data_IF_877318026657
#
_entry.id   IF_877318026657
#
_cell.length_a   1.000
_cell.length_b   1.000
_cell.length_c   1.000
_cell.angle_alpha   90.00
_cell.angle_beta   90.00
_cell.angle_gamma   90.00
#
_symmetry.space_group_name_H-M   'P 1'
#
loop_
_entity.id
_entity.type
_entity.pdbx_description
1 polymer ?
#
# COMPACT_ATOMS: atom_id res chain seq x y z
N UNK A 1 59.84 -49.96 6.65
CA UNK A 1 60.10 -48.45 5.21
C UNK A 1 57.96 -48.32 4.97
N UNK A 2 57.84 -47.31 5.57
CA UNK A 2 56.62 -46.60 5.56
C UNK A 2 56.26 -45.56 4.58
N UNK A 3 56.27 -45.27 3.60
CA UNK A 3 56.14 -44.09 2.72
C UNK A 3 54.96 -43.15 3.20
N UNK A 4 55.43 -42.22 3.38
CA UNK A 4 54.37 -40.97 3.46
C UNK A 4 54.09 -40.36 2.27
N UNK A 5 52.84 -40.03 2.30
CA UNK A 5 52.16 -39.18 0.80
C UNK A 5 52.71 -37.87 0.91
N UNK A 6 53.36 -37.63 -0.54
CA UNK A 6 53.52 -36.52 -0.62
C UNK A 6 52.00 -35.37 -0.81
N UNK A 7 52.05 -34.19 -0.10
CA UNK A 7 50.95 -33.12 -0.64
C UNK A 7 51.46 -32.37 -1.64
N UNK A 8 50.73 -32.67 -2.79
CA UNK A 8 51.06 -31.42 -3.89
C UNK A 8 50.48 -30.01 -2.87
N UNK A 9 51.17 -28.55 -4.01
CA UNK A 9 50.88 -27.60 -3.60
C UNK A 9 49.17 -27.34 -4.59
N UNK A 10 48.46 -26.01 -3.54
CA UNK A 10 47.54 -25.89 -4.40
C UNK A 10 47.62 -24.90 -5.27
N UNK A 11 47.09 -25.10 -6.40
CA UNK A 11 47.60 -23.82 -7.72
C UNK A 11 46.81 -22.57 -7.32
N UNK A 12 47.24 -21.59 -7.95
CA UNK A 12 46.28 -19.76 -8.09
C UNK A 12 45.36 -19.69 -8.06
N UNK A 13 44.82 -20.62 -8.78
CA UNK A 13 43.31 -20.75 -9.17
C UNK A 13 42.15 -20.79 -7.83
N UNK A 14 42.64 -21.73 -6.73
CA UNK A 14 41.72 -22.28 -5.86
C UNK A 14 41.36 -21.15 -4.89
N UNK A 15 42.92 -20.05 -4.56
CA UNK A 15 42.93 -18.72 -3.84
C UNK A 15 41.78 -18.14 -4.29
N UNK A 16 41.59 -17.54 -5.46
CA UNK A 16 40.55 -16.83 -6.28
C UNK A 16 39.10 -17.26 -6.26
N UNK A 17 38.92 -18.01 -6.36
CA UNK A 17 37.27 -18.82 -5.54
C UNK A 17 36.63 -17.90 -4.36
N UNK A 18 37.94 -18.40 -3.26
CA UNK A 18 37.48 -17.44 -1.88
C UNK A 18 37.39 -16.21 -1.42
N UNK A 19 37.93 -15.88 -2.50
CA UNK A 19 37.88 -13.95 -2.71
C UNK A 19 36.71 -13.66 -3.23
N UNK A 20 35.75 -14.39 -3.96
CA UNK A 20 34.84 -14.11 -4.58
C UNK A 20 33.83 -14.38 -3.85
N UNK A 21 33.48 -14.96 -3.29
CA UNK A 21 32.53 -15.54 -2.39
C UNK A 21 32.27 -14.29 -1.20
N UNK A 22 33.19 -13.90 -0.61
CA UNK A 22 33.74 -12.76 0.51
C UNK A 22 32.46 -11.47 0.23
N UNK A 23 32.65 -11.02 -1.13
CA UNK A 23 32.25 -9.74 -1.83
C UNK A 23 31.07 -9.87 -2.31
N UNK A 24 30.36 -10.72 -1.81
CA UNK A 24 28.79 -11.00 -2.30
C UNK A 24 27.79 -10.70 -1.13
N UNK A 25 28.38 -10.56 0.08
CA UNK A 25 27.12 -9.99 1.41
C UNK A 25 27.71 -8.86 1.48
N UNK A 26 27.13 -7.84 0.63
CA UNK A 26 26.73 -6.98 1.22
C UNK A 26 26.35 -6.02 -0.11
N UNK A 27 24.94 -6.53 -0.43
CA UNK A 27 23.96 -5.94 -0.96
C UNK A 27 22.66 -6.42 -0.36
N UNK A 28 22.57 -5.84 1.11
CA UNK A 28 21.33 -6.06 1.63
C UNK A 28 20.81 -4.52 1.27
N UNK A 29 20.00 -4.65 0.41
CA UNK A 29 19.28 -3.23 0.11
C UNK A 29 18.50 -3.28 1.63
N UNK A 30 17.79 -2.73 1.80
CA UNK A 30 16.62 -1.89 3.23
C UNK A 30 15.91 -3.24 2.68
N UNK A 31 15.85 -4.38 3.49
CA UNK A 31 15.18 -5.31 3.81
C UNK A 31 13.55 -5.30 3.99
N UNK A 32 13.09 -5.80 3.69
CA UNK A 32 11.46 -6.34 4.17
C UNK A 32 11.65 -5.90 5.61
N UNK A 33 10.67 -5.58 6.14
CA UNK A 33 10.55 -4.88 7.89
C UNK A 33 10.75 -6.17 8.75
N UNK A 34 11.48 -6.41 9.84
CA UNK A 34 11.24 -7.18 10.63
C UNK A 34 10.37 -6.66 11.81
N UNK A 35 9.91 -7.50 12.59
CA UNK A 35 9.18 -6.99 14.17
C UNK A 35 10.16 -6.25 14.84
N UNK A 36 9.72 -5.09 15.40
CA UNK A 36 10.15 -3.92 16.23
C UNK A 36 11.39 -2.96 15.08
N UNK A 37 11.13 -3.04 13.89
CA UNK A 37 11.62 -1.93 13.25
C UNK A 37 10.26 -0.43 13.90
N UNK A 38 11.17 0.52 14.07
CA UNK A 38 11.15 1.58 14.66
C UNK A 38 9.92 2.26 13.03
N UNK A 39 8.66 2.94 13.57
CA UNK A 39 8.04 4.08 12.54
C UNK A 39 8.89 5.04 11.78
N UNK A 40 8.84 4.83 10.60
CA UNK A 40 9.23 5.68 9.83
C UNK A 40 9.42 6.91 9.87
N UNK A 41 9.95 7.68 9.93
CA UNK A 41 9.48 9.27 9.86
C UNK A 41 9.03 9.60 9.21
N UNK A 42 7.91 10.22 9.67
CA UNK A 42 6.81 11.63 8.66
C UNK A 42 7.21 12.71 7.94
N UNK A 43 7.93 12.69 6.85
CA UNK A 43 8.01 13.57 6.15
C UNK A 43 7.25 14.99 6.35
N UNK A 44 7.76 16.54 6.90
CA UNK A 44 6.61 17.67 6.87
C UNK A 44 5.76 17.87 5.55
N UNK A 45 4.66 18.10 5.84
CA UNK A 45 3.57 18.65 4.40
C UNK A 45 4.60 19.92 4.03
N UNK A 46 4.36 19.70 2.31
CA UNK A 46 5.23 20.39 1.39
C UNK A 46 3.99 21.34 0.99
N UNK A 47 3.29 22.41 1.40
CA UNK A 47 1.88 23.57 1.24
C UNK A 47 2.26 23.70 -0.35
N UNK A 48 3.30 23.65 -0.98
CA UNK A 48 3.67 23.74 -2.91
C UNK A 48 2.93 22.67 -3.06
N UNK A 49 3.15 21.78 -2.38
CA UNK A 49 3.52 20.39 -3.25
C UNK A 49 2.00 19.88 -4.65
N UNK A 50 2.16 19.51 -5.75
CA UNK A 50 1.23 19.69 -6.93
C UNK A 50 0.20 18.76 -6.26
N UNK A 51 0.78 17.60 -5.37
CA UNK A 51 0.02 16.31 -4.73
C UNK A 51 1.17 15.85 -3.48
N UNK A 52 0.08 14.69 -2.60
CA UNK A 52 0.78 14.60 -1.71
C UNK A 52 1.05 12.72 -1.71
N UNK A 53 0.66 12.13 -2.71
CA UNK A 53 0.31 11.02 -2.62
C UNK A 53 0.05 9.87 -4.08
N UNK A 54 0.14 9.32 -4.10
CA UNK A 54 -0.54 8.27 -5.24
C UNK A 54 -1.14 6.79 -4.95
N UNK A 55 -2.30 6.48 -5.72
CA UNK A 55 -2.30 4.93 -5.72
C UNK A 55 -2.15 4.26 -7.28
N UNK A 56 -2.19 3.18 -6.92
CA UNK A 56 -2.15 1.85 -8.22
C UNK A 56 -2.47 0.69 -7.81
N UNK A 57 -2.46 0.07 -9.04
CA UNK A 57 -3.01 -1.52 -9.26
C UNK A 57 -1.75 -1.64 -10.38
N UNK A 58 -2.22 -3.29 -10.74
CA UNK A 58 -1.81 -3.93 -11.87
C UNK A 58 -1.78 -2.99 -12.54
N UNK A 59 -2.64 -2.48 -13.42
CA UNK A 59 -3.16 -1.37 -14.78
C UNK A 59 -1.79 -0.84 -14.84
N UNK A 60 -1.01 -0.16 -13.62
CA UNK A 60 0.22 0.68 -13.63
C UNK A 60 1.59 -0.31 -14.40
N UNK A 61 1.60 -1.88 -14.55
CA UNK A 61 2.16 -2.22 -14.56
C UNK A 61 4.01 -2.33 -14.43
N UNK A 62 4.87 -2.01 -14.81
CA UNK A 62 6.33 -2.09 -14.50
C UNK A 62 6.50 -0.93 -14.18
N UNK A 63 6.77 -0.35 -13.05
CA UNK A 63 7.01 1.11 -12.42
C UNK A 63 8.61 0.86 -12.22
N UNK A 64 9.36 1.97 -12.16
CA UNK A 64 10.62 2.36 -11.93
C UNK A 64 10.76 3.61 -11.26
N UNK A 65 10.76 2.98 -9.43
CA UNK A 65 10.34 3.39 -8.69
C UNK A 65 11.78 3.95 -8.02
N UNK A 66 13.12 4.03 -8.97
CA UNK A 66 14.14 5.00 -8.36
C UNK A 66 13.76 6.07 -9.20
N UNK A 67 12.97 6.34 -10.33
CA UNK A 67 12.46 7.44 -11.01
C UNK A 67 11.31 8.14 -9.90
N UNK A 68 9.89 7.39 -9.95
CA UNK A 68 9.09 7.41 -8.83
C UNK A 68 9.24 8.06 -7.66
N UNK A 69 10.52 8.03 -7.00
CA UNK A 69 10.93 8.58 -5.28
C UNK A 69 11.89 9.49 -5.91
N UNK A 70 12.38 10.13 -7.01
CA UNK A 70 12.73 11.72 -7.19
C UNK A 70 11.86 12.64 -7.66
N UNK A 71 10.99 12.63 -7.62
CA UNK A 71 9.39 13.19 -7.17
C UNK A 71 9.30 13.65 -5.65
N UNK A 72 9.46 14.52 -5.28
CA UNK A 72 9.64 15.27 -4.17
C UNK A 72 8.04 15.17 -3.86
N UNK A 73 7.04 15.30 -4.23
CA UNK A 73 5.89 15.66 -4.15
C UNK A 73 4.87 14.46 -3.43
N UNK A 74 5.45 13.35 -4.17
CA UNK A 74 5.06 12.02 -3.90
C UNK A 74 5.52 11.36 -2.70
N UNK A 75 4.83 11.48 -1.33
CA UNK A 75 5.48 10.91 -0.17
C UNK A 75 4.70 9.33 0.27
N UNK A 76 3.75 9.13 0.05
CA UNK A 76 2.75 7.84 0.01
C UNK A 76 2.54 7.50 -1.08
N UNK A 77 2.42 5.59 -1.25
CA UNK A 77 1.53 5.26 -2.57
C UNK A 77 0.99 3.74 -1.52
N UNK A 78 -0.37 3.75 -1.88
CA UNK A 78 -1.54 2.70 -1.98
C UNK A 78 -1.62 2.11 -2.51
N UNK A 79 -1.55 0.94 -2.72
CA UNK A 79 -0.85 -0.65 -3.46
C UNK A 79 -1.96 -1.51 -3.68
N UNK A 80 -3.05 -1.86 -4.74
CA UNK A 80 -4.06 -3.13 -4.50
C UNK A 80 -3.08 -3.92 -4.49
N UNK A 81 -3.50 -5.10 -3.66
CA UNK A 81 -3.15 -6.32 -2.60
C UNK A 81 -4.02 -7.44 -3.43
N UNK A 82 -4.89 -7.48 -3.28
CA UNK A 82 -6.24 -8.34 -3.40
C UNK A 82 -7.56 -7.20 -3.91
N UNK A 83 -8.43 -8.29 -4.68
CA UNK A 83 -10.08 -8.35 -4.50
C UNK A 83 -10.54 -9.46 -4.84
N UNK A 84 -11.95 -9.51 -3.88
CA UNK A 84 -12.49 -10.75 -3.49
C UNK A 84 -12.11 -11.63 -2.67
N UNK A 85 -11.83 -12.91 -2.65
CA UNK A 85 -11.94 -13.63 -2.15
C UNK A 85 -10.11 -14.85 -2.89
N UNK A 86 -10.25 -14.21 -4.09
CA UNK A 86 -9.04 -15.03 -4.52
C UNK A 86 -7.95 -14.09 -5.87
N UNK A 87 -8.46 -13.38 -6.45
CA UNK A 87 -7.70 -12.69 -6.97
C UNK A 87 -6.63 -11.80 -6.42
N UNK A 88 -5.38 -11.73 -6.59
CA UNK A 88 -4.15 -11.11 -5.60
C UNK A 88 -3.31 -10.45 -6.82
N UNK A 89 -2.68 -9.19 -6.87
CA UNK A 89 -2.59 -8.35 -7.70
C UNK A 89 -0.88 -9.02 -8.31
N UNK A 90 -0.74 -9.04 -9.44
CA UNK A 90 0.58 -10.06 -9.43
C UNK A 90 2.10 -8.82 -9.45
N UNK A 91 1.76 -7.44 -9.25
CA UNK A 91 3.09 -6.35 -9.01
C UNK A 91 3.01 -6.09 -7.59
N UNK A 92 2.01 -6.93 -6.62
CA UNK A 92 1.74 -5.81 -5.06
C UNK A 92 3.50 -6.31 -4.52
N UNK A 93 4.09 -7.59 -4.33
CA UNK A 93 4.81 -7.70 -3.46
C UNK A 93 6.33 -6.95 -4.48
N UNK A 94 6.58 -6.96 -5.56
CA UNK A 94 7.26 -5.93 -6.13
C UNK A 94 6.97 -4.86 -5.83
N UNK A 95 6.05 -4.07 -6.10
CA UNK A 95 5.67 -2.41 -6.19
C UNK A 95 5.50 -2.39 -4.61
N UNK A 96 5.02 -3.21 -3.27
CA UNK A 96 5.71 -2.49 -2.29
C UNK A 96 6.77 -2.58 -1.77
N UNK A 97 7.74 -3.68 -1.99
CA UNK A 97 9.35 -4.00 -1.83
C UNK A 97 9.87 -2.56 -2.09
N UNK A 98 9.78 -2.41 -3.69
CA UNK A 98 10.44 -1.20 -4.38
C UNK A 98 10.41 0.36 -3.74
N UNK A 99 8.91 0.49 -3.70
CA UNK A 99 8.27 1.84 -3.07
C UNK A 99 9.03 1.74 -1.65
N UNK A 100 8.92 1.10 -0.83
CA UNK A 100 9.63 0.98 0.29
C UNK A 100 10.93 1.38 -0.06
N UNK A 101 11.91 0.47 -0.31
CA UNK A 101 13.29 0.72 -0.73
C UNK A 101 13.69 2.04 -1.03
N UNK A 102 12.77 2.51 -1.74
CA UNK A 102 13.13 3.84 -2.14
C UNK A 102 12.33 5.25 -1.33
N UNK A 103 11.68 5.02 -0.02
CA UNK A 103 11.68 5.99 1.03
C UNK A 103 10.43 5.99 0.70
N UNK A 104 9.54 5.50 -0.22
CA UNK A 104 7.74 6.33 0.15
C UNK A 104 7.27 5.37 1.05
N UNK A 105 6.23 6.06 1.84
CA UNK A 105 5.39 5.40 3.13
C UNK A 105 4.31 4.49 1.87
N UNK A 106 4.29 3.24 2.39
CA UNK A 106 3.33 2.46 1.69
C UNK A 106 2.37 1.77 2.55
N UNK A 107 0.83 1.41 1.75
CA UNK A 107 -0.46 1.22 2.16
C UNK A 107 -0.63 -0.14 1.19
N UNK A 108 -1.52 -0.41 1.62
CA UNK A 108 -2.08 -1.61 0.94
C UNK A 108 -3.95 -1.36 0.96
N UNK A 109 -4.45 -1.54 -0.38
CA UNK A 109 -6.00 -1.80 -0.61
C UNK A 109 -6.66 -3.34 -0.92
N UNK A 110 -7.64 -3.31 -0.09
CA UNK A 110 -8.66 -4.54 -0.92
C UNK A 110 -9.84 -3.83 -1.75
N UNK A 111 -10.05 -4.15 -2.88
CA UNK A 111 -11.47 -4.04 -3.55
C UNK A 111 -12.47 -4.98 -2.99
N UNK A 112 -13.32 -4.47 -2.30
CA UNK A 112 -14.41 -5.14 -1.73
C UNK A 112 -15.45 -5.93 -2.86
N UNK A 113 -15.88 -7.15 -3.05
CA UNK A 113 -17.20 -7.90 -4.21
C UNK A 113 -18.07 -8.17 -3.12
N UNK A 114 -19.41 -8.63 -3.77
CA UNK A 114 -20.27 -9.34 -3.56
C UNK A 114 -20.54 -10.36 -4.30
N UNK A 115 -19.51 -10.54 -4.53
CA UNK A 115 -19.13 -12.13 -5.22
C UNK A 115 -18.76 -13.29 -4.17
N UNK A 116 -18.27 -13.02 -2.74
CA UNK A 116 -17.82 -14.46 -2.02
C UNK A 116 -17.81 -13.68 -0.43
N UNK A 117 -18.08 -14.43 0.44
CA UNK A 117 -18.13 -13.86 1.84
C UNK A 117 -16.87 -13.16 2.18
N UNK A 118 -17.49 -12.26 3.41
CA UNK A 118 -16.75 -11.09 4.13
C UNK A 118 -15.01 -12.30 4.45
N UNK A 119 -15.05 -13.31 5.18
CA UNK A 119 -13.49 -13.82 5.66
C UNK A 119 -13.27 -14.75 4.68
N UNK A 120 -13.28 -15.29 3.15
CA UNK A 120 -12.78 -15.59 2.38
C UNK A 120 -12.31 -13.83 1.82
N UNK A 121 -12.55 -12.84 1.53
CA UNK A 121 -12.02 -11.63 1.09
C UNK A 121 -10.76 -11.27 2.23
N UNK A 122 -11.17 -11.12 3.63
CA UNK A 122 -10.17 -10.67 4.74
C UNK A 122 -9.26 -11.39 4.77
N UNK A 123 -9.13 -13.24 4.63
CA UNK A 123 -8.48 -14.03 4.34
C UNK A 123 -7.68 -13.90 3.27
N UNK A 124 -8.07 -13.75 2.34
CA UNK A 124 -7.58 -13.37 0.86
C UNK A 124 -6.10 -12.41 1.24
N UNK A 125 -6.48 -11.21 1.81
CA UNK A 125 -6.32 -9.78 1.82
C UNK A 125 -4.72 -10.19 3.14
N UNK A 126 -5.70 -10.37 4.28
CA UNK A 126 -4.81 -10.59 5.53
C UNK A 126 -3.21 -11.32 5.02
N UNK A 127 -3.48 -12.68 4.33
CA UNK A 127 -2.49 -13.71 4.00
C UNK A 127 -1.61 -12.59 2.85
N UNK A 128 -1.73 -11.90 2.50
CA UNK A 128 -1.06 -11.49 1.32
C UNK A 128 -0.36 -9.94 1.48
N UNK A 129 -1.41 -9.31 2.29
CA UNK A 129 -0.93 -7.42 2.42
C UNK A 129 -0.37 -7.74 4.02
N UNK A 130 0.56 -8.50 4.36
CA UNK A 130 1.35 -8.47 5.31
C UNK A 130 1.89 -6.97 6.45
N UNK A 131 0.89 -7.26 7.51
CA UNK A 131 1.01 -6.02 8.72
C UNK A 131 2.59 -5.57 8.66
N UNK A 132 3.11 -6.26 8.52
CA UNK A 132 5.09 -5.86 8.63
C UNK A 132 6.04 -4.87 7.89
N UNK A 133 5.03 -5.42 6.31
CA UNK A 133 5.73 -4.58 5.13
C UNK A 133 5.06 -3.17 4.72
N UNK A 134 3.89 -3.06 5.64
CA UNK A 134 3.06 -1.57 5.60
C UNK A 134 3.37 -0.02 6.51
N UNK A 135 3.16 0.89 6.26
CA UNK A 135 3.96 1.88 6.88
C UNK A 135 2.12 3.01 7.40
N UNK A 136 1.54 2.61 6.57
CA UNK A 136 0.24 3.07 6.61
C UNK A 136 -1.08 2.23 6.66
N UNK A 137 -2.15 2.81 7.23
CA UNK A 137 -3.10 1.56 7.57
C UNK A 137 -3.97 1.09 6.27
N UNK A 138 -4.73 -0.37 6.51
CA UNK A 138 -4.77 -0.81 5.43
C UNK A 138 -6.55 0.10 5.12
N UNK A 139 -6.40 -0.32 3.24
CA UNK A 139 -7.50 0.73 3.31
C UNK A 139 -8.16 -0.39 2.36
N UNK A 140 -9.83 -0.33 2.79
CA UNK A 140 -11.02 -0.88 2.13
C UNK A 140 -11.51 -0.41 0.67
N UNK A 141 -12.04 -0.88 -0.09
CA UNK A 141 -12.24 -0.26 -1.50
C UNK A 141 -13.30 -0.56 -1.63
N UNK A 142 -14.27 0.29 -1.70
CA UNK A 142 -15.67 0.24 -1.63
C UNK A 142 -16.78 0.99 -3.16
N UNK A 143 -16.93 0.60 -4.14
CA UNK A 143 -17.14 0.97 -5.09
C UNK A 143 -18.61 0.83 -6.18
N UNK A 144 -18.77 -0.84 -5.55
CA UNK A 144 -19.68 -1.30 -6.24
C UNK A 144 -20.80 -2.02 -5.10
N UNK A 145 -22.28 -2.03 -5.10
CA UNK A 145 -22.77 -2.67 -4.22
C UNK A 145 -23.12 -4.30 -5.01
N UNK A 146 -22.81 -4.15 -5.95
CA UNK A 146 -23.21 -5.61 -6.52
C UNK A 146 -24.56 -5.78 -6.26
N UNK A 147 -24.57 -7.40 -5.89
CA UNK A 147 -25.98 -8.50 -6.05
C UNK A 147 -26.43 -7.95 -4.24
N UNK A 148 -25.49 -7.22 -3.44
CA UNK A 148 -26.00 -6.67 -2.09
C UNK A 148 -27.41 -5.25 -2.30
N UNK A 149 -28.27 -5.38 -1.12
CA UNK A 149 -29.00 -4.82 -0.57
C UNK A 149 -28.05 -3.63 0.12
N UNK A 150 -28.57 -2.48 0.34
CA UNK A 150 -27.39 -1.30 1.23
C UNK A 150 -27.42 -1.94 2.53
N UNK A 151 -28.41 -2.46 3.06
CA UNK A 151 -28.32 -2.74 4.29
C UNK A 151 -27.06 -4.14 4.33
N UNK A 152 -26.97 -4.92 3.65
CA UNK A 152 -26.23 -6.46 3.35
C UNK A 152 -24.19 -5.34 3.15
N UNK A 153 -24.74 -4.31 2.35
CA UNK A 153 -23.34 -3.26 2.00
C UNK A 153 -22.77 -3.51 2.95
N UNK A 154 -23.84 -2.46 4.00
CA UNK A 154 -23.35 -2.13 5.55
C UNK A 154 -22.52 -2.95 6.07
N UNK A 155 -23.67 -4.06 6.56
CA UNK A 155 -22.95 -5.37 6.81
C UNK A 155 -21.84 -6.02 7.06
N UNK A 156 -21.29 -5.65 5.69
CA UNK A 156 -20.37 -6.38 4.87
C UNK A 156 -19.29 -5.64 5.02
N UNK A 157 -19.32 -4.05 5.06
CA UNK A 157 -18.34 -3.25 5.20
C UNK A 157 -17.97 -3.39 6.43
N UNK A 158 -18.92 -3.38 7.57
CA UNK A 158 -18.47 -3.17 9.26
C UNK A 158 -17.46 -4.37 9.58
N UNK A 159 -18.50 -5.58 8.93
CA UNK A 159 -17.83 -7.06 9.34
C UNK A 159 -15.81 -6.99 8.85
N UNK A 160 -15.63 -6.30 7.80
CA UNK A 160 -14.29 -6.38 6.79
C UNK A 160 -13.56 -4.98 7.41
N UNK A 161 -14.09 -4.29 8.43
CA UNK A 161 -13.97 -3.25 9.76
C UNK A 161 -13.43 -3.72 10.62
N UNK A 162 -14.03 -4.81 11.32
CA UNK A 162 -13.69 -5.27 12.63
C UNK A 162 -12.95 -6.34 11.97
N UNK A 163 -12.94 -7.23 11.25
CA UNK A 163 -11.86 -8.44 11.30
C UNK A 163 -10.32 -7.86 10.88
N UNK A 164 -9.90 -6.83 9.92
CA UNK A 164 -8.79 -6.03 9.77
C UNK A 164 -8.44 -5.29 11.37
N UNK A 165 -9.58 -4.48 11.68
CA UNK A 165 -8.92 -3.64 13.13
C UNK A 165 -8.77 -5.44 14.15
N UNK A 166 -8.80 -6.20 14.37
CA UNK A 166 -8.95 -7.09 14.79
C UNK A 166 -7.23 -7.85 14.71
N UNK A 167 -6.90 -7.73 13.73
CA UNK A 167 -5.48 -8.15 12.98
C UNK A 167 -4.44 -7.18 12.57
N UNK A 168 -5.15 -5.76 12.45
CA UNK A 168 -3.99 -4.58 12.46
C UNK A 168 -3.62 -4.01 13.33
N UNK A 169 -5.08 -4.15 14.02
CA UNK A 169 -4.81 -3.26 15.50
C UNK A 169 -4.99 -1.74 15.00
N UNK A 170 -5.95 -1.68 13.64
CA UNK A 170 -6.56 -0.34 13.60
C UNK A 170 -7.87 -0.50 12.68
N UNK A 171 -8.91 0.32 12.67
CA UNK A 171 -10.08 0.42 11.36
C UNK A 171 -9.22 0.73 10.14
N UNK A 172 -9.42 0.22 8.86
CA UNK A 172 -9.19 0.48 8.05
C UNK A 172 -9.66 2.03 7.42
N UNK A 173 -8.73 2.25 6.24
CA UNK A 173 -9.35 3.88 5.82
C UNK A 173 -10.41 3.23 4.57
N UNK A 174 -11.55 3.82 4.68
CA UNK A 174 -12.47 3.46 3.57
C UNK A 174 -12.10 4.53 2.12
N UNK A 175 -11.79 4.31 1.32
CA UNK A 175 -11.91 4.29 0.12
C UNK A 175 -13.26 4.72 -0.95
N UNK A 176 -13.82 5.42 -1.51
CA UNK A 176 -15.13 5.17 -2.17
C UNK A 176 -14.98 6.55 -3.10
N UNK A 177 -15.98 6.26 -4.49
CA UNK A 177 -16.24 7.95 -4.93
C UNK A 177 -17.25 8.70 -3.99
N UNK A 178 -16.93 9.64 -4.09
CA UNK A 178 -18.15 10.42 -3.35
C UNK A 178 -19.42 10.41 -3.65
N UNK A 179 -19.66 10.12 -4.88
CA UNK A 179 -21.42 10.06 -5.42
C UNK A 179 -21.61 8.20 -5.09
N UNK A 180 -20.87 7.40 -4.87
CA UNK A 180 -21.20 6.13 -4.14
C UNK A 180 -21.35 5.78 -2.84
N UNK A 181 -20.24 6.82 -2.03
CA UNK A 181 -20.11 7.14 -0.42
C UNK A 181 -21.66 7.69 0.10
N UNK A 182 -21.75 8.65 -0.81
CA UNK A 182 -22.97 9.73 -0.02
C UNK A 182 -24.25 9.05 -0.60
N UNK A 183 -24.50 7.94 -1.16
CA UNK A 183 -25.44 7.19 -1.80
C UNK A 183 -25.81 6.21 -0.80
N UNK A 184 -24.48 5.26 -0.65
CA UNK A 184 -25.15 4.30 -0.08
C UNK A 184 -24.57 3.96 1.29
N UNK A 185 -23.15 4.46 1.47
CA UNK A 185 -22.21 4.01 2.93
C UNK A 185 -22.89 5.30 3.88
N UNK A 186 -22.68 6.42 3.55
CA UNK A 186 -23.22 7.53 4.91
C UNK A 186 -24.17 7.67 5.28
N UNK A 187 -24.40 7.84 6.59
CA UNK A 187 -23.96 8.01 7.51
C UNK A 187 -23.30 7.15 8.43
N UNK A 188 -22.87 5.94 8.38
CA UNK A 188 -22.49 4.53 8.67
C UNK A 188 -20.98 5.06 9.10
N UNK A 189 -20.18 5.26 7.96
CA UNK A 189 -18.96 5.19 7.99
C UNK A 189 -17.92 6.47 8.37
N UNK A 190 -18.75 7.89 8.57
CA UNK A 190 -18.36 9.51 8.14
C UNK A 190 -17.42 8.99 9.25
N UNK A 191 -17.35 8.05 10.61
CA UNK A 191 -16.17 8.39 11.90
C UNK A 191 -14.62 7.94 11.19
N UNK A 192 -14.95 6.98 10.09
CA UNK A 192 -13.63 6.54 9.65
C UNK A 192 -12.57 7.54 8.79
N UNK A 193 -11.47 7.50 8.60
CA UNK A 193 -10.54 7.98 7.48
C UNK A 193 -11.20 7.63 6.75
N UNK A 194 -11.34 8.54 5.75
CA UNK A 194 -11.86 8.39 4.10
C UNK A 194 -10.93 9.08 3.41
N UNK A 195 -11.20 7.97 2.35
CA UNK A 195 -10.21 8.62 0.99
C UNK A 195 -11.45 8.49 -0.65
N UNK A 196 -11.36 9.83 -0.68
CA UNK A 196 -12.73 10.11 -1.56
C UNK A 196 -12.51 10.14 -2.93
N UNK A 197 -12.77 9.76 -3.75
CA UNK A 197 -12.32 10.25 -5.05
C UNK A 197 -13.59 10.89 -5.83
N UNK A 198 -12.93 12.21 -6.22
CA UNK A 198 -13.81 13.00 -6.79
C UNK A 198 -12.63 14.01 -8.13
N UNK A 199 -12.85 13.46 -9.10
CA UNK A 199 -12.26 13.80 -10.12
C UNK A 199 -12.78 15.43 -10.62
N UNK A 200 -12.48 16.32 -9.63
CA UNK A 200 -12.71 18.01 -10.12
C UNK A 200 -12.14 18.64 -9.51
N UNK A 201 -11.99 20.07 -9.79
CA UNK A 201 -11.31 20.96 -9.13
C UNK A 201 -11.78 21.88 -7.90
N UNK A 202 -12.81 20.58 -7.46
CA UNK A 202 -13.45 21.48 -6.02
C UNK A 202 -13.46 19.94 -4.94
N UNK A 203 -13.05 20.15 -3.94
CA UNK A 203 -13.23 18.93 -2.68
C UNK A 203 -14.13 18.57 -2.72
N UNK A 204 -14.07 16.90 -2.00
CA UNK A 204 -15.42 16.51 -2.22
C UNK A 204 -15.90 16.76 -0.76
N UNK A 205 -17.81 16.46 -1.20
CA UNK A 205 -18.38 17.34 0.13
C UNK A 205 -19.24 15.77 0.46
N UNK A 206 -19.29 15.63 1.58
CA UNK A 206 -19.72 13.98 2.50
C UNK A 206 -20.73 14.54 3.07
N UNK A 207 -21.85 13.60 2.98
CA UNK A 207 -23.53 13.50 3.36
C UNK A 207 -23.14 13.94 5.14
N UNK A 208 -24.03 14.69 5.68
CA UNK A 208 -24.23 14.25 7.11
C UNK A 208 -23.24 14.67 7.97
N UNK A 209 -22.35 15.61 7.41
CA UNK A 209 -21.18 16.50 8.17
C UNK A 209 -19.97 15.33 7.89
N UNK A 210 -20.09 14.29 7.21
CA UNK A 210 -18.73 13.70 7.03
C UNK A 210 -17.59 14.56 6.66
N UNK A 211 -16.25 14.29 7.07
CA UNK A 211 -14.82 14.74 6.02
C UNK A 211 -14.56 13.63 6.15
N UNK A 212 -13.45 14.14 4.63
CA UNK A 212 -12.23 13.18 4.16
C UNK A 212 -11.37 13.44 4.42
N UNK A 213 -10.40 12.47 4.63
CA UNK A 213 -8.90 12.61 5.40
C UNK A 213 -7.92 12.75 3.74
N UNK A 214 -8.54 11.98 2.37
CA UNK A 214 -7.91 12.26 1.39
C UNK A 214 -8.88 12.41 0.41
N UNK A 215 -8.01 12.94 -0.59
CA UNK A 215 -9.17 13.28 -1.96
C UNK A 215 -8.30 12.68 -3.03
N UNK A 216 -8.99 11.91 -3.91
CA UNK A 216 -8.53 11.54 -4.89
C UNK A 216 -9.04 12.20 -6.31
N UNK A 217 -8.05 13.75 -6.38
CA UNK A 217 -8.83 14.72 -7.34
C UNK A 217 -8.22 14.32 -8.67
N UNK A 218 -7.61 13.47 -9.41
CA UNK A 218 -7.30 13.15 -10.74
C UNK A 218 -6.56 11.40 -11.00
N UNK A 219 -7.45 11.07 -11.90
CA UNK A 219 -6.96 9.78 -12.54
C UNK A 219 -6.31 9.73 -13.91
N UNK A 220 -5.56 10.72 -14.08
CA UNK A 220 -5.04 11.20 -15.07
C UNK A 220 -3.47 11.86 -14.63
N UNK A 221 -2.83 11.40 -13.85
CA UNK A 221 -1.47 11.49 -13.43
C UNK A 221 -0.43 11.26 -14.65
N UNK A 222 0.78 12.07 -14.50
CA UNK A 222 1.64 11.60 -15.55
C UNK A 222 2.81 11.53 -14.15
N UNK A 223 3.44 10.52 -14.00
CA UNK A 223 4.43 10.13 -13.20
C UNK A 223 5.94 9.96 -13.76
N UNK A 224 7.16 10.15 -13.58
CA UNK A 224 8.15 10.05 -14.42
C UNK A 224 8.30 8.66 -13.84
N UNK A 225 8.41 7.40 -14.61
CA UNK A 225 9.13 6.32 -14.22
C UNK A 225 7.23 5.24 -14.28
N UNK A 226 6.40 5.89 -14.26
CA UNK A 226 5.10 5.30 -14.49
C UNK A 226 4.17 5.11 -16.04
N UNK A 227 4.61 3.90 -17.14
CA UNK A 227 4.00 4.48 -18.51
C UNK A 227 2.40 4.67 -18.51
N UNK A 228 1.78 4.43 -17.54
CA UNK A 228 0.27 4.47 -18.03
C UNK A 228 -0.51 5.55 -16.53
N UNK A 229 -1.28 6.42 -17.04
CA UNK A 229 -2.20 6.89 -15.98
C UNK A 229 -2.40 6.48 -14.87
N UNK A 230 -1.72 7.63 -13.68
CA UNK A 230 -2.16 7.12 -12.09
C UNK A 230 -3.05 7.90 -11.48
N UNK A 231 -3.41 7.74 -10.48
CA UNK A 231 -4.66 8.59 -9.48
C UNK A 231 -3.73 9.48 -8.65
N UNK A 232 -3.99 10.73 -8.37
CA UNK A 232 -3.20 11.89 -8.00
C UNK A 232 -4.04 11.90 -6.48
N UNK A 233 -3.29 11.65 -5.25
CA UNK A 233 -4.03 12.14 -4.29
C UNK A 233 -3.60 13.41 -3.59
N UNK A 234 -4.20 14.44 -2.55
CA UNK A 234 -4.14 15.40 -1.51
C UNK A 234 -4.76 15.20 -0.31
N UNK A 235 -4.03 15.38 1.14
CA UNK A 235 -4.52 15.43 1.78
C UNK A 235 -5.78 16.62 2.01
N UNK A 236 -6.50 16.17 3.06
CA UNK A 236 -7.45 17.76 3.36
C UNK A 236 -6.83 18.44 4.05
N UNK A 237 -6.58 19.99 3.79
CA UNK A 237 -6.13 21.10 4.50
C UNK A 237 -5.55 20.88 5.44
N UNK A 238 -5.76 20.42 6.56
CA UNK A 238 -5.58 20.72 7.97
C UNK A 238 -4.92 18.83 8.35
N UNK A 239 -5.04 17.84 7.28
CA UNK A 239 -4.82 16.57 7.56
C UNK A 239 -3.12 16.81 7.00
N UNK A 240 -2.21 15.15 7.78
CA UNK A 240 -1.32 15.05 7.21
C UNK A 240 -1.02 13.27 7.35
N UNK A 241 -0.17 13.53 6.70
CA UNK A 241 0.13 11.25 6.58
C UNK A 241 0.14 10.48 8.01
N UNK A 242 0.45 11.55 9.51
CA UNK A 242 0.15 11.05 10.93
C UNK A 242 -1.06 10.66 11.20
N UNK A 243 -1.98 10.81 10.16
CA UNK A 243 -3.33 10.40 10.61
C UNK A 243 -3.66 9.02 10.41
N UNK A 244 -3.31 8.82 9.11
CA UNK A 244 -2.97 7.12 8.47
C UNK A 244 -2.11 6.70 8.70
N UNK A 245 -0.98 6.45 9.80
CA UNK A 245 0.52 5.57 10.22
C UNK A 245 -0.73 4.51 10.85
N UNK A 246 -0.27 3.15 10.06
CA UNK A 246 -0.01 1.78 10.90
C UNK A 246 0.36 1.82 12.13
N UNK A 247 -0.06 1.73 13.12
CA UNK A 247 0.36 2.06 14.48
C UNK A 247 0.97 0.37 14.45
N UNK A 248 2.57 0.59 15.34
CA UNK A 248 3.36 -0.38 15.56
C UNK A 248 3.40 -1.09 17.28
N UNK A 249 3.26 -2.27 17.29
CA UNK A 249 3.47 -2.59 18.31
C UNK A 249 4.97 -2.69 19.05
#
# INVERSE_FOLDING_TARGET
MTKQPHTAPLTPLQTLLWLAVALMASCTGPGIRHNGEPQREVPPRNELAKYDGIDISSYQGYIDWGKVSSDKDIRFVYIKATEGATYRSPHYIHNITQARRYGLLVGSYHYLTSSSSIDNQFNNFSNYALKDVQDLMPMLDVEVRGNWSRSQLIDSVNKFCDLVEEHYGVQPMIYSTMGFYNKNLTPYFNKHKLYIGRYSNSEPEINWQGEFTIWQYSENGIIPGIDAYVDLCRFRKDGWIDEILLPKD
#
